data_IF_111784098466
#
_entry.id   IF_111784098466
#
_cell.length_a   1.000
_cell.length_b   1.000
_cell.length_c   1.000
_cell.angle_alpha   90.00
_cell.angle_beta   90.00
_cell.angle_gamma   90.00
#
_symmetry.space_group_name_H-M   'P 1'
#
loop_
_entity.id
_entity.type
_entity.pdbx_description
1 polymer ?
#
# COMPACT_ATOMS: atom_id res chain seq x y z
N UNK A 1 -26.98 30.77 18.67
CA UNK A 1 -26.14 30.36 17.73
C UNK A 1 -25.07 29.37 17.89
N UNK A 2 -25.06 28.27 17.89
CA UNK A 2 -24.28 27.55 18.51
C UNK A 2 -22.93 27.28 17.57
N UNK A 3 -21.82 27.36 17.79
CA UNK A 3 -20.91 27.24 16.74
C UNK A 3 -19.89 26.02 17.21
N UNK A 4 -20.28 25.12 16.23
CA UNK A 4 -19.60 23.41 16.58
C UNK A 4 -18.33 23.35 15.97
N UNK A 5 -17.01 23.30 16.74
CA UNK A 5 -15.80 23.42 15.72
C UNK A 5 -15.24 21.91 15.60
N UNK A 6 -14.67 21.55 14.66
CA UNK A 6 -13.94 19.86 14.75
C UNK A 6 -12.21 20.63 14.66
N UNK A 7 -12.10 20.04 15.72
CA UNK A 7 -10.42 19.84 16.05
C UNK A 7 -9.35 18.32 15.51
N UNK A 8 -8.86 18.45 14.77
CA UNK A 8 -7.68 17.40 13.85
C UNK A 8 -6.56 17.47 14.87
N UNK A 9 -5.99 16.63 15.50
CA UNK A 9 -4.67 16.39 16.10
C UNK A 9 -4.18 15.12 15.79
N UNK A 10 -3.15 15.39 14.99
CA UNK A 10 -2.61 13.47 14.97
C UNK A 10 -1.15 14.51 15.03
N UNK A 11 -0.04 13.10 15.60
CA UNK A 11 1.11 13.04 16.40
C UNK A 11 1.88 13.79 15.49
N UNK A 12 1.86 14.73 14.25
CA UNK A 12 2.91 15.37 13.78
C UNK A 12 1.88 16.84 12.67
N UNK A 13 0.91 16.58 12.45
CA UNK A 13 0.02 17.49 12.13
C UNK A 13 -0.37 17.93 10.82
N UNK A 14 0.50 17.11 9.80
CA UNK A 14 0.37 16.50 8.66
C UNK A 14 0.18 15.69 7.88
N UNK A 15 1.03 15.00 7.74
CA UNK A 15 0.24 13.66 6.17
C UNK A 15 -1.39 13.58 7.23
N UNK A 16 -1.31 12.50 7.94
CA UNK A 16 -2.81 11.98 8.54
C UNK A 16 -3.33 13.17 9.01
N UNK A 17 -3.07 14.18 9.58
CA UNK A 17 -4.25 15.14 9.51
C UNK A 17 -4.70 15.69 8.37
N UNK A 18 -3.96 15.84 7.22
CA UNK A 18 -4.23 16.11 5.96
C UNK A 18 -4.95 14.57 5.45
N UNK A 19 -4.88 13.60 5.64
CA UNK A 19 -6.09 12.79 5.00
C UNK A 19 -7.62 12.77 5.75
N UNK A 20 -7.28 12.94 7.13
CA UNK A 20 -8.57 13.24 7.74
C UNK A 20 -9.11 14.27 7.55
N UNK A 21 -9.02 15.68 7.43
CA UNK A 21 -9.28 17.17 6.85
C UNK A 21 -10.03 16.21 5.30
N UNK A 22 -9.12 16.15 4.39
CA UNK A 22 -9.32 15.83 3.19
C UNK A 22 -10.31 14.97 2.97
N UNK A 23 -10.37 13.76 3.44
CA UNK A 23 -11.48 12.65 3.50
C UNK A 23 -13.02 13.51 4.11
N UNK A 24 -12.61 14.04 5.34
CA UNK A 24 -14.16 15.06 6.05
C UNK A 24 -14.70 15.95 4.68
N UNK A 25 -13.73 16.78 4.19
CA UNK A 25 -14.16 17.61 3.21
C UNK A 25 -14.94 17.31 1.92
N UNK A 26 -14.35 15.64 1.13
CA UNK A 26 -15.13 14.87 0.12
C UNK A 26 -15.86 14.31 0.85
N UNK A 27 -16.31 13.99 2.17
CA UNK A 27 -17.24 13.27 3.05
C UNK A 27 -18.56 14.22 2.80
N UNK A 28 -18.10 15.62 3.16
CA UNK A 28 -19.42 16.80 3.28
C UNK A 28 -19.83 17.31 1.90
N UNK A 29 -18.84 16.66 0.56
CA UNK A 29 -19.23 16.68 -0.70
C UNK A 29 -18.93 18.14 -1.34
N UNK A 30 -17.78 19.14 -0.56
CA UNK A 30 -17.11 20.25 -0.51
C UNK A 30 -16.02 19.88 -1.70
N UNK A 31 -15.44 18.81 -1.63
CA UNK A 31 -14.18 18.42 -3.19
C UNK A 31 -14.76 16.70 -3.24
N UNK A 32 -14.93 16.88 -4.44
CA UNK A 32 -15.39 15.52 -5.57
C UNK A 32 -14.06 14.83 -6.02
N UNK A 33 -12.62 15.56 -5.90
CA UNK A 33 -11.55 14.68 -6.33
C UNK A 33 -10.61 14.81 -4.68
N UNK A 34 -9.75 13.88 -4.67
CA UNK A 34 -8.52 13.90 -3.83
C UNK A 34 -7.76 14.99 -3.63
N UNK A 35 -7.54 15.92 -5.25
CA UNK A 35 -6.52 16.33 -5.96
C UNK A 35 -7.14 17.66 -5.55
N UNK A 36 -8.46 18.31 -5.63
CA UNK A 36 -8.65 19.25 -4.63
C UNK A 36 -8.98 19.75 -3.44
N UNK A 37 -8.92 18.80 -2.66
CA UNK A 37 -9.00 18.67 -1.40
C UNK A 37 -7.42 18.92 -0.98
N UNK A 38 -6.65 17.96 -1.17
CA UNK A 38 -5.46 18.35 -1.15
C UNK A 38 -4.80 19.33 -1.37
N UNK A 39 -4.92 19.72 -2.46
CA UNK A 39 -4.39 21.13 -2.90
C UNK A 39 -5.28 22.29 -2.14
N UNK A 40 -6.64 22.47 -1.52
CA UNK A 40 -6.89 23.27 -0.79
C UNK A 40 -6.10 23.18 0.51
N UNK A 41 -6.30 22.25 0.90
CA UNK A 41 -5.82 21.95 2.09
C UNK A 41 -4.07 22.46 2.52
N UNK A 42 -3.61 22.07 1.46
CA UNK A 42 -2.01 22.61 1.16
C UNK A 42 -1.77 24.16 1.29
N UNK A 43 -3.19 24.81 0.04
CA UNK A 43 -3.18 26.47 0.31
C UNK A 43 -3.02 26.99 1.64
N UNK A 44 -4.41 25.93 2.55
CA UNK A 44 -4.33 27.00 4.18
C UNK A 44 -3.09 26.18 5.24
N UNK A 45 -2.65 25.36 4.74
CA UNK A 45 -1.61 24.95 5.54
C UNK A 45 -0.04 25.20 4.81
N UNK A 46 0.60 24.19 4.88
CA UNK A 46 1.75 23.68 4.32
C UNK A 46 1.44 22.03 3.44
N UNK A 47 2.34 21.99 2.72
CA UNK A 47 2.37 20.87 1.17
C UNK A 47 2.58 19.49 2.67
N UNK A 48 1.51 18.30 2.74
CA UNK A 48 1.41 17.64 3.47
C UNK A 48 2.05 16.56 3.38
N UNK A 49 3.02 16.29 2.39
CA UNK A 49 3.76 15.22 2.10
C UNK A 49 2.74 14.22 1.93
N UNK A 50 1.68 13.64 1.39
CA UNK A 50 0.67 12.62 1.21
C UNK A 50 1.40 11.88 0.49
N UNK A 51 1.22 10.41 0.34
CA UNK A 51 2.09 9.35 0.16
C UNK A 51 0.41 8.77 -0.84
N UNK A 52 1.07 7.80 -1.83
CA UNK A 52 0.33 7.83 -2.57
C UNK A 52 -1.16 6.59 -2.05
N UNK A 53 -0.61 6.16 -1.31
CA UNK A 53 -1.72 5.27 -0.65
C UNK A 53 -2.83 6.09 0.67
N UNK A 54 -2.06 7.18 1.05
CA UNK A 54 -2.96 8.35 2.04
C UNK A 54 -3.52 8.93 0.36
N UNK A 55 -3.73 8.86 -0.65
CA UNK A 55 -4.35 9.70 -1.36
C UNK A 55 -5.34 8.98 -1.77
N UNK A 56 -4.54 7.55 -2.30
CA UNK A 56 -5.80 6.52 -2.29
C UNK A 56 -7.20 6.29 -1.55
N UNK A 57 -6.97 6.50 -0.21
CA UNK A 57 -7.78 6.72 0.77
C UNK A 57 -8.88 8.04 0.68
N UNK A 58 -8.52 8.94 0.49
CA UNK A 58 -8.97 10.04 0.16
C UNK A 58 -9.72 9.68 -0.59
N UNK A 59 -9.20 9.47 -2.03
CA UNK A 59 -10.03 8.95 -3.40
C UNK A 59 -11.07 7.90 -3.07
N UNK A 60 -10.90 6.82 -2.52
CA UNK A 60 -12.10 6.10 -2.04
C UNK A 60 -12.99 6.85 -1.36
N UNK A 61 -13.22 7.82 -0.30
CA UNK A 61 -14.21 8.38 0.31
C UNK A 61 -14.92 9.47 -1.13
N UNK A 62 -14.06 9.90 -1.93
CA UNK A 62 -14.69 10.78 -2.95
C UNK A 62 -15.45 9.22 -3.73
N UNK A 63 -15.16 8.17 -3.83
CA UNK A 63 -16.07 6.82 -4.42
C UNK A 63 -17.15 6.64 -3.81
N UNK A 64 -17.45 7.00 -2.74
CA UNK A 64 -17.92 6.37 -1.70
C UNK A 64 -19.53 7.77 -1.69
N UNK A 65 -18.97 8.70 -2.23
CA UNK A 65 -19.64 10.29 -1.80
C UNK A 65 -20.21 10.68 -3.32
N UNK A 66 -19.61 10.20 -4.60
CA UNK A 66 -20.49 10.76 -5.56
C UNK A 66 -21.46 10.20 -5.87
N UNK A 67 -21.73 10.73 -7.15
CA UNK A 67 -23.50 10.41 -7.93
C UNK A 67 -23.94 9.32 -7.69
N UNK A 68 -23.06 8.37 -7.95
CA UNK A 68 -22.97 7.07 -8.19
C UNK A 68 -22.03 6.38 -6.67
N UNK A 69 -23.04 6.14 -5.83
CA UNK A 69 -21.45 5.74 -5.03
C UNK A 69 -21.10 4.11 -5.07
N UNK A 70 -20.05 3.73 -4.80
CA UNK A 70 -19.62 2.77 -4.56
C UNK A 70 -19.37 2.26 -3.19
N UNK A 71 -20.29 1.51 -3.46
CA UNK A 71 -20.54 0.44 -1.54
C UNK A 71 -19.37 -0.52 -1.62
N UNK A 72 -18.43 -0.61 -0.67
CA UNK A 72 -17.27 -1.16 -0.44
C UNK A 72 -18.08 -2.50 -0.32
N UNK A 73 -17.36 -4.02 -0.84
CA UNK A 73 -17.98 -5.11 -0.54
C UNK A 73 -17.07 -5.38 1.03
N UNK A 74 -17.95 -6.89 1.11
CA UNK A 74 -16.60 -7.57 2.35
C UNK A 74 -16.33 -8.98 2.09
N UNK A 75 -16.43 -9.49 0.14
CA UNK A 75 -15.68 -10.49 -0.24
C UNK A 75 -14.24 -10.51 0.67
N UNK A 76 -13.27 -11.82 0.76
CA UNK A 76 -12.40 -11.45 1.29
C UNK A 76 -11.69 -11.83 -0.37
N UNK A 77 -10.18 -11.39 -0.22
CA UNK A 77 -9.57 -11.69 -1.40
C UNK A 77 -8.18 -12.35 -1.10
N UNK A 78 -8.12 -13.37 -2.23
CA UNK A 78 -6.86 -13.90 -2.31
C UNK A 78 -5.29 -13.77 -2.83
N UNK A 79 -4.71 -13.31 -2.49
CA UNK A 79 -3.27 -13.09 -2.69
C UNK A 79 -2.27 -14.23 -3.37
N UNK A 80 -2.67 -14.12 -4.80
CA UNK A 80 -1.42 -15.28 -4.93
C UNK A 80 -0.03 -15.36 -5.34
N UNK A 81 0.40 -14.23 -5.53
CA UNK A 81 1.67 -13.40 -5.96
C UNK A 81 1.60 -11.96 -6.04
N UNK A 82 2.87 -11.87 -5.64
CA UNK A 82 3.20 -10.17 -5.82
C UNK A 82 4.43 -10.09 -7.23
N UNK A 83 4.16 -10.07 -8.17
CA UNK A 83 5.11 -9.43 -9.65
C UNK A 83 5.70 -8.31 -9.14
N UNK A 84 6.92 -8.09 -9.92
CA UNK A 84 7.37 -6.43 -10.28
C UNK A 84 8.12 -6.67 -11.45
N UNK A 85 7.52 -5.86 -12.30
CA UNK A 85 8.38 -5.56 -13.93
C UNK A 85 8.75 -4.48 -14.04
N UNK A 86 9.71 -4.28 -14.42
CA UNK A 86 11.48 -4.79 -14.88
C UNK A 86 11.58 -5.60 -13.20
N UNK A 87 12.54 -5.96 -13.60
CA UNK A 87 13.45 -6.73 -11.67
C UNK A 87 13.90 -5.34 -11.35
N UNK A 88 13.75 -5.21 -9.69
CA UNK A 88 14.26 -3.47 -9.04
C UNK A 88 15.70 -4.28 -8.92
N UNK A 89 16.61 -2.99 -8.69
CA UNK A 89 17.99 -3.08 -8.52
C UNK A 89 18.62 -2.95 -7.14
N UNK A 90 18.31 -4.02 -5.91
CA UNK A 90 18.17 -3.54 -4.76
C UNK A 90 19.55 -3.93 -3.97
N UNK A 91 20.49 -4.90 -4.82
CA UNK A 91 21.56 -5.67 -4.23
C UNK A 91 22.97 -4.45 -4.80
N UNK A 92 24.21 -4.97 -4.30
CA UNK A 92 25.21 -3.89 -4.39
C UNK A 92 25.43 -3.75 -5.52
N UNK A 93 25.57 -4.53 -6.61
CA UNK A 93 25.69 -4.61 -8.12
C UNK A 93 24.71 -3.44 -8.83
N UNK A 94 23.64 -3.32 -8.56
CA UNK A 94 22.50 -2.63 -8.81
C UNK A 94 21.93 -3.44 -10.30
N UNK A 95 22.19 -4.70 -10.36
CA UNK A 95 21.60 -5.81 -11.22
C UNK A 95 20.69 -6.51 -10.71
N UNK A 96 20.24 -6.36 -9.87
CA UNK A 96 19.11 -7.23 -9.06
C UNK A 96 18.40 -7.16 -7.79
N UNK A 97 17.87 -8.19 -7.31
CA UNK A 97 17.22 -7.88 -5.40
C UNK A 97 17.49 -9.72 -5.06
N UNK A 98 17.05 -9.72 -3.60
CA UNK A 98 16.62 -11.05 -3.18
C UNK A 98 15.37 -10.31 -2.46
N UNK A 99 14.23 -10.46 -3.05
CA UNK A 99 12.96 -9.85 -2.12
C UNK A 99 12.28 -11.30 -1.51
N UNK A 100 11.62 -10.34 -0.58
CA UNK A 100 10.74 -11.33 0.01
C UNK A 100 9.55 -10.01 0.91
N UNK A 101 8.59 -10.00 1.36
CA UNK A 101 7.29 -9.80 1.16
C UNK A 101 6.85 -9.70 2.83
N UNK A 102 6.34 -8.77 3.01
CA UNK A 102 5.39 -9.29 4.64
C UNK A 102 3.86 -8.35 4.32
N UNK A 103 2.43 -9.12 4.53
CA UNK A 103 1.66 -8.85 4.33
C UNK A 103 0.96 -8.30 5.86
N UNK A 104 -0.35 -7.15 6.23
CA UNK A 104 -0.76 -7.05 6.71
C UNK A 104 -2.25 -6.43 6.56
N UNK A 105 -2.87 -7.26 7.87
CA UNK A 105 -4.89 -6.82 7.98
C UNK A 105 -4.65 -5.72 9.33
N UNK A 106 -4.72 -4.54 8.88
CA UNK A 106 -4.87 -3.04 9.62
C UNK A 106 -3.80 -3.28 10.36
N UNK A 107 -3.49 -3.79 11.55
CA UNK A 107 -2.26 -3.70 12.19
C UNK A 107 -1.35 -5.39 12.58
N UNK A 108 -1.99 -5.92 12.28
CA UNK A 108 -2.00 -7.86 12.32
C UNK A 108 -1.25 -7.83 10.94
N UNK A 109 -0.20 -8.68 11.51
CA UNK A 109 1.05 -9.12 9.95
C UNK A 109 0.39 -10.67 10.11
N UNK A 110 -0.51 -10.93 8.90
CA UNK A 110 -0.54 -12.11 8.54
C UNK A 110 0.05 -13.02 7.99
N UNK A 111 1.28 -12.62 6.76
CA UNK A 111 2.18 -13.46 6.11
C UNK A 111 3.70 -12.76 6.42
N UNK A 112 4.54 -13.12 6.33
CA UNK A 112 6.07 -13.12 5.76
C UNK A 112 6.50 -14.29 5.34
N UNK A 113 7.24 -14.01 4.12
CA UNK A 113 7.80 -14.81 3.38
C UNK A 113 9.40 -15.04 3.70
N UNK A 114 9.73 -14.14 4.00
CA UNK A 114 10.87 -14.06 4.89
C UNK A 114 11.97 -15.36 5.82
N UNK A 115 13.15 -15.22 4.74
CA UNK A 115 13.61 -17.22 5.20
C UNK A 115 15.12 -16.68 5.57
N UNK A 116 15.82 -17.65 5.64
CA UNK A 116 17.54 -17.57 6.13
C UNK A 116 17.56 -16.70 4.51
N UNK A 117 18.57 -16.27 4.63
CA UNK A 117 19.20 -15.97 3.47
C UNK A 117 19.74 -16.36 2.31
N UNK A 118 20.12 -17.46 2.41
CA UNK A 118 20.43 -18.90 1.51
C UNK A 118 19.79 -19.91 0.91
N UNK A 119 18.75 -19.21 1.14
CA UNK A 119 17.07 -20.32 0.64
C UNK A 119 16.19 -18.92 -0.11
N UNK A 120 16.34 -17.85 0.10
CA UNK A 120 15.70 -16.90 -0.93
C UNK A 120 16.20 -16.52 -2.16
N UNK A 121 15.24 -16.79 -2.63
CA UNK A 121 15.69 -16.69 -4.52
C UNK A 121 16.52 -15.23 -4.65
N UNK A 122 17.50 -14.96 -5.59
CA UNK A 122 17.76 -13.18 -6.13
C UNK A 122 17.42 -13.66 -7.74
N UNK A 123 17.09 -12.83 -7.61
CA UNK A 123 16.43 -11.98 -8.99
C UNK A 123 17.00 -11.09 -10.46
N UNK A 124 17.11 -11.14 -11.57
CA UNK A 124 17.99 -10.21 -12.11
C UNK A 124 17.39 -10.02 -13.22
N UNK A 125 16.73 -10.93 -14.02
CA UNK A 125 16.25 -10.77 -15.32
C UNK A 125 14.44 -10.75 -14.75
N UNK A 126 14.20 -9.87 -16.41
CA UNK A 126 12.72 -10.17 -16.68
C UNK A 126 11.14 -8.91 -15.56
N UNK A 127 11.29 -10.49 -14.85
CA UNK A 127 10.27 -9.91 -13.72
C UNK A 127 10.44 -10.81 -12.28
N UNK A 128 10.31 -10.10 -10.87
CA UNK A 128 10.28 -10.38 -9.85
C UNK A 128 9.28 -10.81 -9.27
N UNK A 129 9.00 -11.96 -8.69
CA UNK A 129 7.64 -12.72 -8.48
C UNK A 129 8.33 -13.26 -7.07
N UNK A 130 7.13 -13.06 -5.94
CA UNK A 130 6.71 -13.95 -4.67
C UNK A 130 5.86 -14.30 -4.31
N UNK A 131 5.57 -15.73 -4.38
CA UNK A 131 4.53 -16.36 -4.13
C UNK A 131 4.10 -16.06 -2.68
N UNK A 132 2.78 -15.74 -2.35
CA UNK A 132 2.12 -15.33 -1.08
C UNK A 132 0.65 -16.20 -0.24
N UNK A 133 0.05 -16.36 -1.33
CA UNK A 133 -0.88 -17.50 -0.69
C UNK A 133 -1.72 -17.00 0.08
N UNK A 134 -2.26 -16.08 0.48
CA UNK A 134 -2.88 -15.62 1.96
C UNK A 134 -4.07 -14.95 1.01
N UNK A 135 -4.68 -15.31 2.18
CA UNK A 135 -6.42 -14.61 2.32
C UNK A 135 -6.78 -13.12 3.18
N UNK A 136 -7.08 -12.64 2.77
CA UNK A 136 -7.05 -10.91 3.21
C UNK A 136 -8.89 -9.94 3.20
N UNK A 137 -8.70 -9.88 3.84
CA UNK A 137 -10.45 -8.50 4.25
C UNK A 137 -9.96 -7.53 4.62
N UNK A 138 -10.30 -6.10 4.60
CA UNK A 138 -10.08 -4.62 5.04
C UNK A 138 -9.10 -4.22 4.25
N UNK A 139 -8.60 -3.27 5.20
CA UNK A 139 -7.08 -2.42 4.79
C UNK A 139 -5.56 -3.43 5.13
N UNK A 140 -5.55 -3.48 4.23
CA UNK A 140 -3.99 -4.28 3.72
C UNK A 140 -2.96 -3.58 3.59
N UNK A 141 -1.77 -3.79 3.77
CA UNK A 141 -0.50 -3.08 3.53
C UNK A 141 0.76 -4.01 3.60
N UNK A 142 0.89 -4.13 2.57
CA UNK A 142 1.80 -4.93 1.52
C UNK A 142 3.22 -4.53 1.63
N UNK A 143 4.27 -5.27 2.50
CA UNK A 143 5.52 -4.51 2.18
C UNK A 143 6.42 -4.90 1.77
N UNK A 144 7.78 -4.38 0.67
CA UNK A 144 8.40 -5.52 0.12
C UNK A 144 9.82 -4.83 0.48
N UNK A 145 10.70 -6.18 0.89
CA UNK A 145 12.18 -6.26 1.54
C UNK A 145 12.75 -6.58 0.23
N UNK A 146 14.11 -6.22 0.43
CA UNK A 146 15.25 -6.39 0.09
C UNK A 146 16.18 -7.61 0.91
N UNK A 147 16.28 -8.56 1.00
CA UNK A 147 17.37 -9.02 2.08
C UNK A 147 18.58 -9.18 1.71
N UNK A 148 20.16 -8.57 2.05
CA UNK A 148 21.38 -7.98 2.55
C UNK A 148 22.07 -9.39 3.36
N UNK A 149 22.69 -9.93 3.19
CA UNK A 149 24.14 -10.55 3.85
C UNK A 149 24.50 -9.83 4.22
N UNK A 150 25.21 -9.24 5.80
CA UNK A 150 26.07 -8.69 6.10
C UNK A 150 26.90 -9.42 7.04
N UNK A 151 28.26 -9.14 7.10
CA UNK A 151 29.28 -9.67 7.63
C UNK A 151 28.69 -8.82 9.53
N UNK A 152 28.28 -9.66 10.21
CA UNK A 152 28.56 -9.37 12.26
C UNK A 152 30.06 -9.39 13.20
N UNK A 153 30.19 -8.65 13.65
CA UNK A 153 31.32 -8.56 14.68
C UNK A 153 31.98 -9.93 14.88
N UNK A 154 31.33 -11.05 15.02
CA UNK A 154 32.37 -12.35 15.40
C UNK A 154 32.34 -13.25 13.83
N UNK A 155 32.17 -12.63 12.44
CA UNK A 155 32.14 -13.01 11.31
C UNK A 155 31.33 -14.05 10.47
N UNK A 156 30.01 -13.95 11.91
CA UNK A 156 28.77 -14.52 11.32
C UNK A 156 28.07 -13.95 10.75
N UNK A 157 27.29 -14.64 9.34
CA UNK A 157 26.25 -14.17 8.67
C UNK A 157 25.22 -13.78 9.16
N UNK A 158 24.79 -12.20 9.50
CA UNK A 158 23.81 -11.89 9.61
C UNK A 158 22.80 -11.01 8.81
N UNK A 159 21.41 -11.79 8.53
CA UNK A 159 20.70 -11.14 7.47
C UNK A 159 19.97 -9.69 7.84
N UNK A 160 20.47 -8.56 6.83
CA UNK A 160 20.07 -7.62 7.04
C UNK A 160 18.98 -7.44 6.23
N UNK A 161 17.86 -6.77 6.09
CA UNK A 161 16.85 -6.44 5.24
C UNK A 161 16.78 -4.59 4.91
N UNK A 162 16.06 -4.13 3.60
CA UNK A 162 16.13 -2.62 3.26
C UNK A 162 14.68 -2.88 2.75
N UNK A 163 13.28 -2.01 3.19
CA UNK A 163 12.70 -2.03 2.74
C UNK A 163 12.95 -1.38 1.38
N UNK A 164 12.12 -1.76 0.06
CA UNK A 164 12.08 -1.11 -0.98
C UNK A 164 10.65 -0.22 -1.15
N UNK A 165 9.57 -0.97 -0.99
CA UNK A 165 8.65 -0.09 -1.10
C UNK A 165 7.23 -0.75 -0.08
N UNK A 166 5.84 -0.14 -0.40
CA UNK A 166 4.85 -0.35 0.49
C UNK A 166 3.80 -0.07 -0.60
N UNK A 167 2.69 -0.74 -0.11
CA UNK A 167 1.63 -0.36 -0.75
C UNK A 167 0.59 -0.86 0.02
N UNK A 168 -0.63 0.53 0.25
CA UNK A 168 -1.82 0.07 1.10
C UNK A 168 -2.74 0.23 0.21
N UNK A 169 -4.10 -0.23 0.65
CA UNK A 169 -5.48 -0.20 -0.28
C UNK A 169 -6.24 -1.25 0.40
N UNK A 170 -7.63 -1.26 0.20
CA UNK A 170 -8.73 -1.91 0.65
C UNK A 170 -9.39 -3.19 0.30
N UNK A 171 -9.23 -3.52 0.42
CA UNK A 171 -10.24 -5.12 -0.76
C UNK A 171 -11.30 -4.90 -1.19
N UNK A 172 -12.36 -4.09 0.01
CA UNK A 172 -13.75 -3.83 -0.49
C UNK A 172 -13.69 -2.93 -1.91
N UNK A 173 -12.52 -1.64 -2.16
CA UNK A 173 -12.91 -1.38 -3.37
C UNK A 173 -12.26 -1.96 -4.73
N UNK A 174 -11.58 -3.35 -4.50
CA UNK A 174 -10.97 -3.93 -5.91
C UNK A 174 -12.34 -4.41 -6.30
N UNK A 175 -12.37 -4.57 -7.18
CA UNK A 175 -13.24 -4.74 -8.17
C UNK A 175 -13.67 -6.24 -8.31
N UNK A 176 -14.98 -6.68 -8.29
CA UNK A 176 -15.41 -8.23 -7.84
C UNK A 176 -14.90 -9.26 -8.89
N UNK A 177 -14.57 -8.93 -10.30
CA UNK A 177 -14.04 -9.78 -11.19
C UNK A 177 -12.87 -9.48 -11.52
N UNK A 178 -11.67 -8.89 -10.75
CA UNK A 178 -10.26 -8.68 -10.63
C UNK A 178 -9.77 -9.57 -10.35
N UNK A 179 -9.17 -9.92 -11.51
CA UNK A 179 -7.91 -10.70 -11.66
C UNK A 179 -6.64 -10.36 -10.79
N UNK A 180 -6.40 -9.12 -10.58
CA UNK A 180 -5.14 -8.33 -10.56
C UNK A 180 -5.09 -6.84 -10.55
N UNK A 181 -4.41 -6.88 -9.37
CA UNK A 181 -4.54 -5.10 -8.80
C UNK A 181 -2.81 -4.86 -9.29
N UNK A 182 -2.88 -3.35 -9.75
CA UNK A 182 -1.84 -2.88 -10.43
C UNK A 182 -1.45 -1.48 -10.28
N UNK A 183 -0.18 -1.22 -9.69
CA UNK A 183 0.56 -0.17 -9.09
C UNK A 183 2.02 0.07 -9.86
N UNK A 184 1.49 1.64 -10.68
CA UNK A 184 3.26 1.69 -11.39
C UNK A 184 3.78 2.32 -10.26
N UNK A 185 4.89 2.34 -10.54
CA UNK A 185 5.68 3.24 -9.59
C UNK A 185 5.65 4.41 -8.46
N UNK A 186 4.51 5.54 -9.54
CA UNK A 186 4.50 6.63 -8.41
C UNK A 186 3.13 5.89 -7.48
N UNK A 187 2.25 4.73 -7.34
CA UNK A 187 1.64 4.48 -6.86
C UNK A 187 2.16 3.77 -5.81
N UNK A 188 3.46 3.95 -5.40
CA UNK A 188 4.03 2.92 -4.41
C UNK A 188 4.68 3.96 -3.13
N UNK A 189 4.41 3.30 -1.65
CA UNK A 189 4.59 4.18 -0.81
C UNK A 189 6.32 4.07 -0.54
N UNK A 190 7.16 4.80 0.35
CA UNK A 190 8.58 4.53 0.86
C UNK A 190 9.22 3.86 -0.15
N UNK A 191 9.28 3.90 -1.52
CA UNK A 191 10.15 4.20 -2.11
C UNK A 191 11.69 4.59 -1.60
N UNK A 192 12.45 3.58 -2.16
CA UNK A 192 14.07 3.56 -1.82
C UNK A 192 14.51 4.75 -2.96
N UNK A 193 15.51 5.49 -3.27
CA UNK A 193 16.17 6.08 -4.25
C UNK A 193 16.02 5.81 -5.68
N UNK A 194 15.76 6.74 -6.39
CA UNK A 194 14.70 6.41 -7.94
C UNK A 194 15.49 5.19 -9.01
N UNK A 195 17.17 5.61 -8.70
CA UNK A 195 17.87 4.33 -9.62
C UNK A 195 17.84 3.11 -9.50
N UNK A 196 16.82 2.84 -8.52
CA UNK A 196 16.92 1.15 -7.45
C UNK A 196 16.14 0.85 -8.20
N UNK A 197 14.80 1.67 -9.39
CA UNK A 197 13.93 0.98 -9.91
C UNK A 197 13.75 1.83 -11.56
N UNK A 198 13.72 0.30 -12.29
CA UNK A 198 13.89 0.72 -13.35
C UNK A 198 12.59 1.54 -14.65
N UNK A 199 13.43 1.91 -15.39
CA UNK A 199 12.03 2.60 -16.13
C UNK A 199 10.36 1.36 -16.49
N UNK A 200 9.50 2.26 -16.37
CA UNK A 200 8.10 1.75 -16.38
C UNK A 200 8.22 0.84 -15.37
N UNK A 201 8.91 0.53 -14.10
CA UNK A 201 8.64 -0.26 -13.48
C UNK A 201 7.02 -0.11 -12.48
N UNK A 202 6.35 -1.23 -12.38
CA UNK A 202 5.19 -1.30 -12.02
C UNK A 202 4.93 -2.55 -11.16
N UNK A 203 3.70 -2.61 -10.47
CA UNK A 203 3.95 -3.64 -9.54
C UNK A 203 2.27 -4.22 -9.78
N UNK A 204 1.89 -6.04 -9.72
CA UNK A 204 0.60 -6.57 -9.51
C UNK A 204 0.70 -7.10 -8.61
N UNK A 205 -0.50 -7.22 -8.00
CA UNK A 205 -0.94 -8.65 -7.07
C UNK A 205 -1.86 -9.31 -8.28
N UNK A 206 -1.31 -10.79 -8.43
CA UNK A 206 -2.47 -11.83 -8.99
C UNK A 206 -3.73 -12.06 -7.60
N UNK A 207 -4.42 -11.85 -8.14
CA UNK A 207 -5.53 -11.78 -6.95
C UNK A 207 -7.05 -12.87 -7.49
N UNK A 208 -7.68 -13.75 -6.48
CA UNK A 208 -8.69 -14.14 -6.81
C UNK A 208 -10.04 -13.32 -5.88
N UNK A 209 -10.44 -12.77 -6.29
CA UNK A 209 -12.00 -12.11 -4.89
C UNK A 209 -13.17 -13.40 -4.53
N UNK A 210 -13.03 -13.62 -3.64
CA UNK A 210 -14.48 -14.58 -3.07
C UNK A 210 -15.89 -14.37 -3.31
N UNK A 211 -16.25 -15.28 -3.80
CA UNK A 211 -17.74 -14.77 -4.07
C UNK A 211 -18.93 -14.50 -3.19
N UNK A 212 -17.96 -14.69 -1.84
CA UNK A 212 -18.95 -15.18 -0.98
C UNK A 212 -18.44 -13.52 0.01
N UNK A 213 -19.69 -13.10 0.73
CA UNK A 213 -19.04 -11.85 1.53
C UNK A 213 -18.75 -12.72 2.51
N UNK A 214 -17.76 -12.28 3.71
CA UNK A 214 -17.24 -13.13 4.91
C UNK A 214 -17.92 -12.19 5.84
N UNK A 215 -18.19 -12.45 7.02
CA UNK A 215 -18.79 -11.81 8.12
C UNK A 215 -17.93 -10.95 8.55
N UNK A 216 -17.77 -9.39 8.72
CA UNK A 216 -17.06 -9.13 9.66
C UNK A 216 -17.55 -8.86 11.12
N UNK A 217 -16.43 -9.08 12.06
CA UNK A 217 -17.15 -8.69 13.52
C UNK A 217 -17.59 -7.90 13.20
N UNK A 218 -16.93 -6.64 12.86
CA UNK A 218 -17.55 -4.66 12.74
C UNK A 218 -18.40 -4.70 11.63
N UNK A 219 -19.43 -4.36 11.55
CA UNK A 219 -20.31 -3.62 10.85
C UNK A 219 -19.26 -2.26 10.11
N UNK A 220 -18.65 -2.03 8.95
CA UNK A 220 -18.63 -0.72 8.88
C UNK A 220 -19.89 0.49 8.74
N UNK A 221 -18.98 1.69 9.25
CA UNK A 221 -19.90 3.02 9.26
C UNK A 221 -20.80 3.48 8.18
N UNK A 222 -20.62 2.92 6.83
CA UNK A 222 -20.90 2.86 5.50
C UNK A 222 -21.53 2.48 5.36
#
# INVERSE_FOLDING_TARGET
>A
MKLNLLLFLLQDGRAASAVAVCSFLCFCRLFTTAEAAVYMFSMKRCPPGIAPSHKRYIEYMCDMMAEEPIVPHSKPVTIHSIVMTPVPLFNKQRNGCRPFCEVYVGDERVLSTSQEYDRMKYMEDGKAEIPLNVTVQGDVLVVIYHARSTLGGRLQAKMASMKMFQIQFHTGFVPRNATTVKFAKYDLDACDIQEKYPDLFQVHLDIDVEPRDRPSTKTPPW
#
